data_IF_287568599374
#
_entry.id   IF_287568599374
#
_cell.length_a   1.000
_cell.length_b   1.000
_cell.length_c   1.000
_cell.angle_alpha   90.00
_cell.angle_beta   90.00
_cell.angle_gamma   90.00
#
_symmetry.space_group_name_H-M   'P 1'
#
loop_
_entity.id
_entity.type
_entity.pdbx_description
1 polymer ?
#
# COMPACT_ATOMS: atom_id res chain seq x y z
N UNK A 1 29.04 -96.18 -27.66
CA UNK A 1 29.62 -95.56 -27.45
C UNK A 1 30.98 -95.06 -27.88
N UNK A 2 30.76 -94.03 -29.29
CA UNK A 2 31.64 -93.82 -30.31
C UNK A 2 32.39 -92.46 -29.50
N UNK A 3 33.41 -92.19 -28.74
CA UNK A 3 34.01 -91.15 -28.87
C UNK A 3 35.11 -91.24 -30.17
N UNK A 4 34.91 -89.87 -30.73
CA UNK A 4 35.15 -89.68 -31.99
C UNK A 4 37.07 -88.88 -31.28
N UNK A 5 37.90 -89.50 -31.93
CA UNK A 5 39.32 -89.17 -32.14
C UNK A 5 39.74 -87.91 -32.27
N UNK A 6 38.72 -86.79 -32.11
CA UNK A 6 38.80 -85.33 -32.24
C UNK A 6 38.32 -84.51 -31.01
N UNK A 7 37.57 -85.85 -30.16
CA UNK A 7 37.58 -85.25 -28.64
C UNK A 7 38.25 -84.88 -27.53
N UNK A 8 39.11 -86.21 -27.64
CA UNK A 8 40.10 -86.20 -27.08
C UNK A 8 41.18 -85.25 -26.99
N UNK A 9 42.30 -84.39 -28.25
CA UNK A 9 42.99 -83.07 -27.84
C UNK A 9 42.30 -81.85 -27.18
N UNK A 10 40.55 -81.72 -27.59
CA UNK A 10 40.06 -80.45 -26.86
C UNK A 10 39.98 -81.04 -24.85
N UNK A 11 40.03 -82.08 -24.84
CA UNK A 11 39.46 -82.90 -23.49
C UNK A 11 40.61 -82.06 -22.84
N UNK A 12 42.35 -82.42 -23.68
CA UNK A 12 43.65 -82.00 -22.91
C UNK A 12 43.39 -80.39 -23.14
N UNK A 13 42.90 -80.10 -23.82
CA UNK A 13 43.16 -78.23 -23.65
C UNK A 13 42.04 -77.92 -23.26
N UNK A 14 40.99 -78.79 -22.40
CA UNK A 14 40.16 -77.55 -21.10
C UNK A 14 40.59 -78.21 -20.28
N UNK A 15 41.71 -79.07 -20.11
CA UNK A 15 42.56 -79.30 -18.53
C UNK A 15 43.78 -78.51 -18.04
N UNK A 16 44.57 -78.46 -19.87
CA UNK A 16 45.28 -77.24 -19.75
C UNK A 16 44.99 -76.12 -19.62
N UNK A 17 43.80 -75.64 -19.92
CA UNK A 17 43.17 -74.64 -19.44
C UNK A 17 42.89 -74.06 -17.94
N UNK A 18 42.13 -75.17 -17.74
CA UNK A 18 41.91 -75.40 -16.28
C UNK A 18 43.07 -75.01 -15.34
N UNK A 19 44.38 -75.84 -15.81
CA UNK A 19 45.56 -75.88 -14.95
C UNK A 19 46.07 -74.46 -14.55
N UNK A 20 46.12 -73.43 -16.29
CA UNK A 20 46.40 -72.15 -16.54
C UNK A 20 45.62 -71.15 -15.45
N UNK A 21 44.21 -71.78 -15.13
CA UNK A 21 43.47 -70.76 -14.75
C UNK A 21 43.58 -70.45 -13.16
N UNK A 22 44.08 -71.71 -12.95
CA UNK A 22 44.53 -71.61 -10.82
C UNK A 22 44.98 -70.83 -10.19
N UNK A 23 45.96 -70.13 -11.08
CA UNK A 23 46.76 -68.92 -10.30
C UNK A 23 46.40 -68.00 -10.54
N UNK A 24 45.55 -67.61 -11.74
CA UNK A 24 44.50 -66.47 -12.01
C UNK A 24 43.33 -66.40 -10.84
N UNK A 25 42.77 -67.90 -10.70
CA UNK A 25 41.82 -67.89 -9.83
C UNK A 25 42.04 -67.60 -7.79
N UNK A 26 43.20 -68.08 -7.70
CA UNK A 26 44.20 -67.71 -6.55
C UNK A 26 44.15 -66.10 -6.12
N UNK A 27 44.87 -65.49 -7.29
CA UNK A 27 44.45 -64.03 -7.29
C UNK A 27 43.45 -63.27 -6.92
N UNK A 28 42.07 -63.70 -7.75
CA UNK A 28 41.26 -63.47 -7.57
C UNK A 28 40.33 -63.70 -6.41
N UNK A 29 40.83 -64.90 -5.30
CA UNK A 29 39.97 -65.41 -4.11
C UNK A 29 41.09 -64.63 -3.50
N UNK A 30 42.13 -64.32 -3.58
CA UNK A 30 43.10 -63.51 -2.40
C UNK A 30 43.40 -62.31 -2.39
N UNK A 31 43.45 -61.95 -3.25
CA UNK A 31 43.75 -60.22 -3.70
C UNK A 31 42.27 -59.70 -3.88
N UNK A 32 41.43 -59.72 -5.00
CA UNK A 32 40.20 -59.33 -5.73
C UNK A 32 39.10 -59.54 -4.77
N UNK A 33 38.85 -60.29 -3.63
CA UNK A 33 38.06 -60.62 -2.60
C UNK A 33 38.36 -59.04 -1.82
N UNK A 34 39.61 -58.89 -1.40
CA UNK A 34 39.68 -57.62 -0.02
C UNK A 34 39.29 -56.26 -1.05
N UNK A 35 39.66 -56.20 -2.30
CA UNK A 35 38.80 -55.14 -3.12
C UNK A 35 37.13 -55.09 -3.25
N UNK A 36 37.07 -53.82 -2.75
CA UNK A 36 35.65 -53.38 -2.85
C UNK A 36 35.07 -53.71 -4.22
N UNK A 37 33.73 -54.68 -4.38
CA UNK A 37 33.17 -55.04 -5.68
C UNK A 37 32.81 -53.77 -6.68
N UNK A 38 32.93 -52.71 -5.70
CA UNK A 38 32.53 -51.74 -6.98
C UNK A 38 33.84 -50.97 -7.57
N UNK A 39 35.06 -51.26 -6.63
CA UNK A 39 36.36 -50.53 -7.23
C UNK A 39 36.48 -50.78 -9.06
N UNK A 40 36.88 -49.95 -9.77
CA UNK A 40 36.58 -49.92 -11.04
C UNK A 40 37.64 -50.87 -11.61
N UNK A 41 38.72 -51.06 -10.81
CA UNK A 41 39.46 -51.87 -11.05
C UNK A 41 39.22 -53.37 -11.07
N UNK A 42 38.46 -53.40 -9.79
CA UNK A 42 37.88 -55.09 -9.85
C UNK A 42 36.64 -55.62 -10.83
N UNK A 43 36.49 -54.47 -11.00
CA UNK A 43 35.09 -54.30 -12.22
C UNK A 43 35.68 -54.64 -13.81
N UNK A 44 36.81 -53.91 -14.19
CA UNK A 44 37.36 -54.28 -15.24
C UNK A 44 38.54 -55.44 -15.20
N UNK A 45 39.04 -56.06 -14.59
CA UNK A 45 39.50 -57.43 -14.06
C UNK A 45 38.15 -58.43 -14.15
N UNK A 46 37.12 -58.48 -13.47
CA UNK A 46 36.42 -59.61 -13.53
C UNK A 46 35.43 -59.50 -15.00
N UNK A 47 35.04 -58.38 -15.41
CA UNK A 47 34.79 -58.13 -17.09
C UNK A 47 35.62 -58.89 -17.92
N UNK A 48 36.77 -58.24 -17.92
CA UNK A 48 38.07 -59.16 -18.69
C UNK A 48 38.22 -60.44 -18.94
N UNK A 49 38.83 -61.39 -17.38
CA UNK A 49 38.26 -62.66 -16.83
C UNK A 49 37.23 -63.40 -17.33
N UNK A 50 36.11 -62.95 -17.68
CA UNK A 50 34.53 -63.17 -17.90
C UNK A 50 34.67 -63.37 -19.20
N UNK A 51 34.99 -61.84 -19.65
CA UNK A 51 35.10 -62.61 -21.76
C UNK A 51 36.39 -63.81 -21.82
N UNK A 52 36.85 -63.64 -21.36
CA UNK A 52 37.78 -65.09 -21.84
C UNK A 52 37.69 -66.51 -21.39
N UNK A 53 36.62 -66.22 -20.13
CA UNK A 53 35.94 -67.59 -19.93
C UNK A 53 34.75 -67.62 -21.17
N UNK A 54 34.53 -66.65 -21.22
CA UNK A 54 33.23 -67.09 -22.59
C UNK A 54 33.48 -67.62 -23.97
N UNK A 55 34.77 -66.79 -24.17
CA UNK A 55 35.45 -66.88 -25.46
C UNK A 55 36.20 -68.94 -25.40
N UNK A 56 36.26 -69.25 -24.14
CA UNK A 56 37.45 -70.04 -24.44
C UNK A 56 36.38 -71.06 -23.95
N UNK A 57 35.26 -71.00 -23.09
CA UNK A 57 34.32 -71.65 -22.70
C UNK A 57 33.19 -71.81 -24.05
N UNK A 58 33.00 -71.24 -25.24
CA UNK A 58 32.23 -71.43 -26.41
C UNK A 58 33.37 -72.01 -27.54
N UNK A 59 34.45 -72.01 -27.42
CA UNK A 59 35.73 -72.39 -28.16
C UNK A 59 35.74 -73.94 -28.06
N UNK A 60 35.72 -74.04 -26.45
CA UNK A 60 36.09 -75.37 -26.36
C UNK A 60 34.97 -76.27 -25.57
N UNK A 61 33.66 -76.00 -25.82
CA UNK A 61 32.24 -77.06 -25.73
C UNK A 61 31.81 -76.82 -24.24
N UNK A 62 32.81 -75.77 -23.52
CA UNK A 62 32.77 -76.15 -22.01
C UNK A 62 31.58 -75.33 -21.46
N UNK A 63 30.21 -75.62 -21.17
CA UNK A 63 29.05 -75.31 -21.38
C UNK A 63 29.13 -74.53 -19.86
N UNK A 64 29.90 -74.67 -18.83
CA UNK A 64 29.77 -74.13 -17.24
C UNK A 64 30.81 -72.69 -17.37
N UNK A 65 32.14 -72.67 -17.88
CA UNK A 65 32.79 -72.02 -18.23
C UNK A 65 32.18 -70.77 -18.60
N UNK A 66 31.63 -71.02 -19.73
CA UNK A 66 30.74 -70.07 -20.70
C UNK A 66 29.73 -69.31 -20.06
N UNK A 67 28.81 -69.93 -18.79
CA UNK A 67 27.64 -69.37 -18.43
C UNK A 67 28.73 -68.68 -16.81
N UNK A 68 29.51 -69.01 -16.74
CA UNK A 68 30.03 -68.49 -15.67
C UNK A 68 30.98 -67.08 -16.58
N UNK A 69 31.44 -67.06 -17.29
CA UNK A 69 32.16 -65.92 -17.82
C UNK A 69 30.96 -65.10 -18.09
N UNK A 70 30.00 -65.71 -18.88
CA UNK A 70 28.85 -64.86 -19.34
C UNK A 70 28.06 -64.10 -17.88
N UNK A 71 28.03 -64.60 -16.92
CA UNK A 71 27.23 -64.22 -15.64
C UNK A 71 28.17 -62.73 -15.11
N UNK A 72 29.27 -63.37 -14.76
CA UNK A 72 30.77 -62.27 -14.86
C UNK A 72 30.68 -61.02 -15.54
N UNK A 73 30.01 -61.21 -16.60
CA UNK A 73 30.69 -59.64 -17.51
C UNK A 73 29.24 -59.26 -17.49
N UNK A 74 28.14 -59.96 -17.28
CA UNK A 74 26.69 -59.04 -17.37
C UNK A 74 26.74 -58.52 -15.38
N UNK A 75 27.10 -59.40 -14.68
CA UNK A 75 27.01 -58.39 -13.24
C UNK A 75 28.36 -57.40 -13.59
N UNK A 76 29.41 -56.98 -13.73
CA UNK A 76 30.08 -56.24 -13.82
C UNK A 76 29.92 -54.99 -14.19
N UNK A 77 29.43 -55.60 -15.53
CA UNK A 77 28.14 -54.61 -16.48
C UNK A 77 27.26 -53.88 -15.65
N UNK A 78 26.73 -54.77 -15.02
CA UNK A 78 25.58 -53.82 -14.21
C UNK A 78 25.93 -52.93 -12.97
N UNK A 79 27.03 -53.04 -12.36
CA UNK A 79 27.60 -52.66 -11.25
C UNK A 79 28.42 -51.24 -11.61
N UNK A 80 28.82 -51.21 -12.56
CA UNK A 80 29.63 -50.31 -13.31
C UNK A 80 28.39 -49.20 -13.80
N UNK A 81 27.23 -49.56 -14.56
CA UNK A 81 25.89 -48.80 -14.63
C UNK A 81 25.28 -47.76 -13.36
N UNK A 82 25.12 -48.90 -12.18
CA UNK A 82 24.80 -48.09 -10.80
C UNK A 82 25.48 -47.41 -10.84
N UNK A 83 26.89 -47.20 -10.52
CA UNK A 83 27.87 -46.49 -10.19
C UNK A 83 27.69 -45.07 -11.09
N UNK A 84 27.51 -45.54 -12.22
CA UNK A 84 27.26 -43.95 -13.06
C UNK A 84 25.94 -43.50 -12.38
N UNK A 85 24.72 -44.39 -12.54
CA UNK A 85 23.60 -43.61 -12.25
C UNK A 85 23.63 -42.96 -10.74
N UNK A 86 23.97 -43.73 -9.19
CA UNK A 86 24.63 -42.96 -8.56
C UNK A 86 25.12 -41.77 -8.53
N UNK A 87 25.95 -41.44 -8.75
CA UNK A 87 26.86 -40.64 -9.59
C UNK A 87 26.25 -39.21 -10.07
N UNK A 88 25.32 -39.48 -11.10
CA UNK A 88 24.38 -38.55 -11.70
C UNK A 88 23.22 -38.32 -10.65
N UNK A 89 22.87 -39.27 -10.38
CA UNK A 89 21.47 -38.86 -8.88
C UNK A 89 22.51 -37.86 -7.92
N UNK A 90 23.57 -38.16 -7.09
CA UNK A 90 24.19 -37.35 -6.59
C UNK A 90 24.80 -36.32 -6.81
N UNK A 91 24.72 -35.76 -7.87
CA UNK A 91 25.44 -34.97 -8.95
C UNK A 91 23.57 -33.91 -8.94
N UNK A 92 22.38 -34.68 -9.91
CA UNK A 92 21.15 -33.95 -9.61
C UNK A 92 21.06 -33.22 -8.50
N UNK A 93 20.73 -34.18 -7.42
CA UNK A 93 20.42 -33.67 -5.64
C UNK A 93 20.98 -32.74 -5.65
N UNK A 94 22.59 -32.64 -5.80
CA UNK A 94 23.63 -31.34 -5.23
C UNK A 94 23.14 -29.91 -5.90
N UNK A 95 22.21 -30.44 -7.66
CA UNK A 95 21.99 -29.16 -8.33
C UNK A 95 20.85 -28.73 -8.30
N UNK A 96 20.43 -29.41 -7.70
CA UNK A 96 18.40 -29.31 -7.40
C UNK A 96 18.87 -28.48 -5.58
N UNK A 97 19.58 -29.27 -5.33
CA UNK A 97 19.68 -28.41 -3.72
C UNK A 97 20.09 -26.87 -3.86
N UNK A 98 20.96 -26.79 -4.94
CA UNK A 98 21.79 -25.54 -4.55
C UNK A 98 20.98 -24.53 -5.28
N UNK A 99 19.72 -24.68 -6.50
CA UNK A 99 18.56 -24.15 -7.23
C UNK A 99 17.67 -23.94 -5.83
N UNK A 100 17.63 -25.11 -5.66
CA UNK A 100 16.04 -24.75 -4.34
C UNK A 100 16.84 -23.52 -3.39
N UNK A 101 17.97 -23.35 -2.73
CA UNK A 101 18.64 -22.74 -2.12
C UNK A 101 18.77 -20.99 -2.34
N UNK A 102 19.09 -20.78 -3.52
CA UNK A 102 18.46 -19.79 -4.51
C UNK A 102 17.82 -19.18 -4.69
N UNK A 103 16.51 -19.90 -4.86
CA UNK A 103 15.26 -19.24 -4.85
C UNK A 103 14.78 -19.03 -3.62
N UNK A 104 15.11 -19.96 -2.74
CA UNK A 104 14.58 -19.68 -1.36
C UNK A 104 15.16 -17.92 -0.88
N UNK A 105 16.73 -17.74 -1.35
CA UNK A 105 17.20 -16.42 -0.59
C UNK A 105 16.67 -15.47 -1.33
N UNK A 106 16.42 -15.76 -2.72
CA UNK A 106 15.54 -15.10 -3.56
C UNK A 106 14.28 -14.18 -3.23
N UNK A 107 13.76 -15.05 -2.83
CA UNK A 107 11.81 -15.10 -2.19
C UNK A 107 12.34 -14.45 -1.35
N UNK A 108 13.58 -14.91 -0.29
CA UNK A 108 13.28 -14.31 1.03
C UNK A 108 13.86 -12.47 1.07
N UNK A 109 14.96 -12.34 0.09
CA UNK A 109 15.15 -10.86 -0.17
C UNK A 109 13.77 -9.99 -0.67
N UNK A 110 12.70 -10.89 -2.18
CA UNK A 110 12.04 -10.21 -2.14
C UNK A 110 10.75 -9.97 -1.08
N UNK A 111 10.57 -10.78 -0.49
CA UNK A 111 9.74 -10.23 0.91
C UNK A 111 10.34 -9.58 1.73
N UNK A 112 11.46 -9.07 2.12
CA UNK A 112 12.02 -8.14 2.76
C UNK A 112 11.94 -6.46 2.31
N UNK A 113 11.81 -6.70 1.13
CA UNK A 113 11.68 -5.50 0.28
C UNK A 113 10.44 -5.14 0.35
N UNK A 114 9.84 -6.28 -0.42
CA UNK A 114 7.99 -6.26 -0.42
C UNK A 114 7.52 -5.58 1.63
N UNK A 115 8.20 -6.00 2.51
CA UNK A 115 7.82 -5.38 3.64
C UNK A 115 8.49 -3.77 3.99
N UNK A 116 9.68 -3.96 3.69
CA UNK A 116 10.07 -2.77 3.79
C UNK A 116 8.68 -1.09 3.11
N UNK A 117 8.93 -1.70 1.31
CA UNK A 117 7.62 -0.51 0.84
C UNK A 117 6.59 -0.27 1.16
N UNK A 118 6.03 -1.37 1.41
CA UNK A 118 4.97 -1.58 2.66
C UNK A 118 4.86 -0.81 3.38
N UNK A 119 5.77 -1.23 4.43
CA UNK A 119 6.03 -0.17 5.88
C UNK A 119 6.31 1.59 5.74
N UNK A 120 6.72 1.85 4.14
CA UNK A 120 7.62 3.10 3.58
C UNK A 120 5.86 3.79 3.39
N UNK A 121 5.18 3.09 2.65
CA UNK A 121 3.64 3.39 1.64
C UNK A 121 3.10 3.79 2.77
N UNK A 122 2.46 2.71 3.64
CA UNK A 122 2.09 2.96 5.17
C UNK A 122 1.90 4.24 5.87
N UNK A 123 3.27 4.67 5.98
CA UNK A 123 4.19 6.00 6.64
C UNK A 123 4.31 6.88 5.94
N UNK A 124 4.05 6.68 4.68
CA UNK A 124 3.43 8.10 3.94
C UNK A 124 2.12 8.39 3.94
N UNK A 125 1.08 7.63 3.28
CA UNK A 125 -0.19 7.42 3.62
C UNK A 125 -0.69 7.82 5.03
N UNK A 126 -0.04 7.80 6.20
CA UNK A 126 -0.14 8.31 7.60
C UNK A 126 0.13 9.71 7.07
N UNK A 127 1.18 10.07 7.16
CA UNK A 127 1.77 11.51 7.13
C UNK A 127 1.05 12.34 6.33
N UNK A 128 0.05 11.68 4.93
CA UNK A 128 -0.47 12.73 4.13
C UNK A 128 -1.78 12.84 5.11
N UNK A 129 -2.11 11.81 5.24
CA UNK A 129 -3.67 11.65 6.07
C UNK A 129 -3.56 12.86 7.23
N UNK A 130 -2.38 12.77 7.85
CA UNK A 130 -2.33 13.37 9.14
C UNK A 130 -2.52 15.23 8.54
N UNK A 131 -1.60 15.78 7.23
CA UNK A 131 -1.74 16.57 6.63
C UNK A 131 -2.49 17.22 6.17
N UNK A 132 -3.57 16.42 5.16
CA UNK A 132 -4.73 16.60 5.19
C UNK A 132 -5.58 16.83 6.14
N UNK A 133 -5.91 16.20 7.22
CA UNK A 133 -6.57 16.46 8.68
C UNK A 133 -6.51 18.28 9.43
N UNK A 134 -5.13 18.04 9.32
CA UNK A 134 -4.80 19.37 9.80
C UNK A 134 -5.00 20.85 8.70
N UNK A 135 -4.39 20.70 7.24
CA UNK A 135 -5.28 21.63 6.66
C UNK A 135 -6.73 21.34 5.97
N UNK A 136 -7.66 20.63 6.30
CA UNK A 136 -8.97 20.57 6.57
C UNK A 136 -9.61 21.61 7.58
N UNK A 137 -8.77 20.94 8.58
CA UNK A 137 -9.23 21.88 9.84
C UNK A 137 -8.57 23.56 10.34
N UNK A 138 -7.45 24.13 9.37
CA UNK A 138 -7.24 25.40 9.60
C UNK A 138 -8.22 25.78 8.19
N UNK A 139 -8.03 25.14 7.22
CA UNK A 139 -9.66 25.71 6.03
C UNK A 139 -10.87 25.81 6.85
N UNK A 140 -11.61 24.67 7.84
CA UNK A 140 -12.79 24.97 8.79
C UNK A 140 -12.66 26.60 9.43
N UNK A 141 -11.51 26.75 10.13
CA UNK A 141 -10.85 27.70 11.41
C UNK A 141 -11.15 29.21 10.58
N UNK A 142 -10.50 28.99 9.38
CA UNK A 142 -10.36 30.50 8.54
C UNK A 142 -12.05 30.62 8.03
N UNK A 143 -12.31 29.77 7.16
CA UNK A 143 -14.28 30.11 6.39
C UNK A 143 -14.99 30.41 7.71
N UNK A 144 -14.67 29.62 8.97
CA UNK A 144 -15.58 30.50 10.36
C UNK A 144 -15.49 31.90 10.77
N UNK A 145 -13.71 32.51 10.83
CA UNK A 145 -13.75 33.60 11.18
C UNK A 145 -13.93 34.41 9.92
N UNK A 146 -13.92 34.11 8.73
CA UNK A 146 -14.39 34.83 7.53
C UNK A 146 -15.59 34.99 7.85
N UNK A 147 -16.83 34.35 7.81
CA UNK A 147 -18.38 34.24 8.24
C UNK A 147 -18.24 34.49 9.49
N UNK A 148 -17.35 34.68 10.42
CA UNK A 148 -18.58 35.52 11.63
C UNK A 148 -17.86 37.01 11.23
N UNK A 149 -16.55 37.33 10.63
CA UNK A 149 -16.34 39.10 10.36
C UNK A 149 -17.62 39.11 9.16
N UNK A 150 -17.76 38.42 8.18
CA UNK A 150 -18.54 39.18 7.08
C UNK A 150 -19.93 39.37 8.26
N UNK A 151 -20.49 38.61 8.88
CA UNK A 151 -21.53 38.60 9.94
C UNK A 151 -21.81 39.56 10.64
N UNK A 152 -20.42 40.06 11.24
CA UNK A 152 -20.41 41.37 12.55
C UNK A 152 -20.56 42.69 11.48
N UNK A 153 -19.40 42.41 10.59
CA UNK A 153 -19.73 43.33 9.33
C UNK A 153 -21.33 43.92 8.78
N UNK A 154 -22.14 43.15 8.44
CA UNK A 154 -23.30 43.21 8.24
C UNK A 154 -24.02 43.59 9.33
N UNK A 155 -24.04 42.65 10.77
CA UNK A 155 -24.42 43.67 12.00
C UNK A 155 -24.19 45.01 12.48
N UNK A 156 -22.42 45.51 11.82
CA UNK A 156 -22.40 46.79 12.01
C UNK A 156 -23.62 47.86 11.48
N UNK A 157 -23.13 47.36 9.71
CA UNK A 157 -23.96 48.39 8.77
C UNK A 157 -25.53 48.31 9.40
N UNK A 158 -25.92 47.28 9.75
CA UNK A 158 -27.37 47.25 10.30
C UNK A 158 -27.95 48.61 11.21
N UNK A 159 -26.88 48.25 12.29
CA UNK A 159 -26.86 49.62 13.67
C UNK A 159 -27.02 50.52 13.47
N UNK A 160 -25.82 50.88 11.79
CA UNK A 160 -25.39 52.78 11.52
C UNK A 160 -26.79 53.07 11.29
N UNK A 161 -27.14 52.03 9.97
CA UNK A 161 -28.64 52.52 9.32
C UNK A 161 -29.56 52.84 10.16
N UNK A 162 -30.03 52.11 11.31
CA UNK A 162 -30.83 52.00 12.32
C UNK A 162 -30.57 53.14 13.00
N UNK A 163 -29.41 53.78 13.85
CA UNK A 163 -29.01 55.35 14.33
C UNK A 163 -28.89 55.73 13.89
N UNK A 164 -28.95 56.41 12.32
CA UNK A 164 -29.27 57.15 11.21
C UNK A 164 -30.50 57.53 10.88
N UNK A 165 -30.83 56.18 10.82
CA UNK A 165 -32.87 56.40 10.51
C UNK A 165 -33.74 57.43 11.97
N UNK A 166 -32.63 56.60 13.36
CA UNK A 166 -33.39 57.50 14.56
C UNK A 166 -33.11 58.90 15.28
N UNK A 167 -32.24 59.28 14.17
CA UNK A 167 -31.31 60.41 14.40
C UNK A 167 -32.23 61.60 13.00
N UNK A 168 -32.50 61.20 11.90
CA UNK A 168 -33.36 61.75 10.85
C UNK A 168 -34.93 61.76 11.90
N UNK A 169 -35.13 61.04 11.92
CA UNK A 169 -36.65 60.99 13.23
C UNK A 169 -36.47 62.10 13.66
N UNK A 170 -35.66 61.86 14.86
CA UNK A 170 -35.70 62.75 15.90
C UNK A 170 -35.48 64.48 15.50
N UNK A 171 -34.57 64.76 14.21
CA UNK A 171 -34.56 65.79 13.67
C UNK A 171 -35.64 66.28 13.04
N UNK A 172 -36.39 65.64 12.23
CA UNK A 172 -38.42 65.65 11.87
C UNK A 172 -38.99 66.00 12.78
N UNK A 173 -39.07 65.42 14.19
CA UNK A 173 -39.96 65.54 15.69
C UNK A 173 -39.90 67.19 15.83
N UNK A 174 -38.25 67.44 15.88
CA UNK A 174 -37.70 68.96 16.69
C UNK A 174 -38.35 69.85 15.34
N UNK A 175 -37.76 69.45 13.75
CA UNK A 175 -38.18 70.38 13.16
C UNK A 175 -40.09 70.86 13.70
N UNK A 176 -40.91 69.85 13.12
CA UNK A 176 -42.29 69.58 13.38
C UNK A 176 -42.60 71.03 15.10
N UNK A 177 -41.71 70.59 16.05
CA UNK A 177 -41.97 71.11 17.44
C UNK A 177 -41.74 72.66 17.03
N UNK A 178 -40.56 72.68 16.78
CA UNK A 178 -40.48 74.06 15.97
C UNK A 178 -41.07 75.07 15.51
N UNK A 179 -41.62 74.15 14.30
CA UNK A 179 -43.04 75.26 13.58
C UNK A 179 -44.13 75.20 14.42
N UNK A 180 -44.86 74.17 15.19
CA UNK A 180 -45.84 73.72 15.95
C UNK A 180 -45.46 75.48 17.07
N UNK A 181 -44.42 75.28 18.34
CA UNK A 181 -43.74 76.48 18.61
C UNK A 181 -44.44 77.94 18.21
N UNK A 182 -43.75 78.04 16.83
CA UNK A 182 -43.75 79.14 15.97
C UNK A 182 -44.91 79.59 15.93
N UNK A 183 -46.25 78.81 15.30
CA UNK A 183 -47.02 79.12 15.05
C UNK A 183 -48.37 79.13 16.39
N UNK A 184 -48.15 78.52 17.14
CA UNK A 184 -48.96 78.83 18.64
C UNK A 184 -48.17 80.39 19.14
N UNK A 185 -46.57 80.79 19.25
CA UNK A 185 -46.56 82.25 19.48
C UNK A 185 -47.10 83.37 18.28
N UNK A 186 -47.44 83.28 17.43
CA UNK A 186 -47.84 83.86 16.56
C UNK A 186 -49.12 84.16 16.99
N UNK A 187 -50.37 83.14 17.02
CA UNK A 187 -51.14 83.48 17.72
C UNK A 187 -51.49 84.20 18.50
N UNK A 188 -50.74 83.57 19.78
CA UNK A 188 -50.42 84.18 20.87
C UNK A 188 -50.07 85.84 20.72
N UNK A 189 -49.39 86.47 20.11
CA UNK A 189 -49.51 87.33 19.63
C UNK A 189 -50.09 88.32 18.89
N UNK A 190 -50.81 87.64 18.16
CA UNK A 190 -52.01 88.37 17.36
C UNK A 190 -53.62 88.21 18.38
N UNK A 191 -53.74 87.50 19.47
CA UNK A 191 -54.98 87.40 20.34
C UNK A 191 -54.26 88.69 21.15
N UNK A 192 -53.03 88.68 21.35
CA UNK A 192 -52.37 89.96 22.17
C UNK A 192 -52.79 91.42 21.80
N UNK A 193 -52.56 91.76 20.07
CA UNK A 193 -52.99 92.62 19.59
C UNK A 193 -54.32 92.87 19.27
N UNK A 194 -54.97 92.12 18.91
CA UNK A 194 -56.79 91.52 19.09
C UNK A 194 -57.21 92.21 20.42
N UNK A 195 -56.46 92.09 21.59
CA UNK A 195 -57.08 92.43 23.06
C UNK A 195 -56.15 94.35 23.12
N UNK A 196 -55.57 94.34 22.76
CA UNK A 196 -55.02 95.96 22.59
C UNK A 196 -55.93 96.61 21.56
N UNK A 197 -56.65 95.79 20.48
CA UNK A 197 -57.60 96.98 19.72
C UNK A 197 -58.92 97.14 20.40
N UNK A 198 -59.23 95.85 21.13
CA UNK A 198 -60.40 95.84 21.77
C UNK A 198 -60.28 97.14 23.07
N UNK A 199 -59.64 96.78 23.99
CA UNK A 199 -59.07 97.91 24.85
C UNK A 199 -59.15 99.28 24.57
N UNK A 200 -58.71 99.52 23.14
CA UNK A 200 -58.65 101.19 22.64
C UNK A 200 -60.36 101.05 22.57
N UNK A 201 -60.90 100.89 21.58
CA UNK A 201 -62.31 100.59 21.20
C UNK A 201 -63.33 100.62 22.23
N UNK A 202 -62.77 100.41 23.56
CA UNK A 202 -63.11 100.51 25.22
C UNK A 202 -63.28 101.72 25.55
N UNK A 203 -62.37 102.24 25.24
CA UNK A 203 -61.68 103.85 25.74
C UNK A 203 -62.60 104.82 25.35
N UNK A 204 -62.36 104.33 23.54
CA UNK A 204 -62.68 105.00 22.47
C UNK A 204 -64.35 105.49 22.72
N UNK A 205 -65.11 103.80 23.12
CA UNK A 205 -66.61 103.91 23.54
C UNK A 205 -66.76 104.97 24.37
N UNK A 206 -65.91 104.85 25.59
CA UNK A 206 -66.24 105.23 26.97
C UNK A 206 -65.95 107.05 26.46
N UNK A 207 -64.96 107.15 25.97
CA UNK A 207 -65.16 109.29 25.25
C UNK A 207 -66.14 109.11 24.83
N UNK A 208 -66.37 108.24 23.59
CA UNK A 208 -68.03 108.81 23.34
C UNK A 208 -69.03 109.17 24.06
N UNK A 209 -69.61 108.19 25.04
CA UNK A 209 -70.31 108.20 26.29
C UNK A 209 -70.25 109.50 27.02
N UNK A 210 -68.97 109.62 27.53
CA UNK A 210 -68.59 110.84 28.22
C UNK A 210 -68.88 112.03 27.40
N UNK A 211 -68.77 112.05 25.80
CA UNK A 211 -69.11 113.19 24.88
C UNK A 211 -70.79 113.45 24.37
N UNK A 212 -71.20 111.91 24.09
CA UNK A 212 -73.00 112.36 24.88
C UNK A 212 -73.34 112.65 25.76
N UNK A 213 -72.64 112.14 27.27
CA UNK A 213 -73.36 112.58 28.31
C UNK A 213 -73.40 113.91 28.42
N UNK A 214 -71.97 114.49 28.64
CA UNK A 214 -72.15 116.37 28.10
C UNK A 214 -72.74 117.15 27.11
N UNK A 215 -72.92 116.23 25.87
CA UNK A 215 -73.98 117.10 25.21
C UNK A 215 -75.56 116.90 25.64
N UNK A 216 -75.81 115.75 26.27
CA UNK A 216 -76.89 115.65 27.13
C UNK A 216 -77.28 116.92 27.92
N UNK A 217 -75.95 117.29 28.65
CA UNK A 217 -76.01 118.30 30.24
C UNK A 217 -76.15 119.74 29.28
N UNK A 218 -75.72 119.86 28.19
CA UNK A 218 -75.73 121.05 27.48
C UNK A 218 -77.14 121.41 26.90
N UNK A 219 -77.91 120.63 26.81
CA UNK A 219 -79.61 120.74 26.10
C UNK A 219 -80.26 120.66 27.01
N UNK A 220 -80.03 120.41 28.80
CA UNK A 220 -81.08 120.84 30.20
C UNK A 220 -80.43 122.36 30.33
#
# INVERSE_FOLDING_TARGET
>A
MHMRITDVPFAVLRLQYQVARLPLQLIEDQVMTRLDPETPARLFYERSFGKLDETVGGALGAVDLRERGSALVERSNALLRAIQLEAEATRNTREADAELREAQAEAAEDLKDARADREQNVKEARSTALQRKQAAEQARQKRTQTAKAKTDEVAAKRKEVAQTAKQRKEEAINTVEQAKTKNARAKLADAQETRVEAAEKIVEADQIEEWAEAEKAKRS
#
